data_IF_236705914186
#
_entry.id   IF_236705914186
#
_cell.length_a   1.000
_cell.length_b   1.000
_cell.length_c   1.000
_cell.angle_alpha   90.00
_cell.angle_beta   90.00
_cell.angle_gamma   90.00
#
_symmetry.space_group_name_H-M   'P 1'
#
loop_
_entity.id
_entity.type
_entity.pdbx_description
1 polymer ?
#
# COMPACT_ATOMS: atom_id res chain seq x y z
N UNK A 1 -28.55 -1.92 37.94
CA UNK A 1 -28.19 -0.43 37.14
C UNK A 1 -26.85 0.06 36.90
N UNK A 2 -26.19 -0.53 35.67
CA UNK A 2 -24.78 0.35 35.32
C UNK A 2 -24.16 -0.57 34.81
N UNK A 3 -24.38 -0.80 33.63
CA UNK A 3 -23.28 -1.31 32.32
C UNK A 3 -24.11 -1.03 30.94
N UNK A 4 -23.93 0.02 30.33
CA UNK A 4 -23.64 0.51 29.44
C UNK A 4 -23.45 1.95 28.91
N UNK A 5 -21.77 1.49 28.95
CA UNK A 5 -21.24 2.60 27.95
C UNK A 5 -19.56 2.44 27.63
N UNK A 6 -19.13 0.87 27.36
CA UNK A 6 -17.85 1.06 26.49
C UNK A 6 -18.18 0.90 25.00
N UNK A 7 -18.91 0.47 24.37
CA UNK A 7 -19.36 0.20 23.09
C UNK A 7 -19.43 0.97 21.79
N UNK A 8 -19.55 2.38 22.54
CA UNK A 8 -19.82 3.45 21.09
C UNK A 8 -18.96 4.13 20.34
N UNK A 9 -17.66 4.20 21.29
CA UNK A 9 -16.22 4.87 20.79
C UNK A 9 -15.34 4.20 19.75
N UNK A 10 -15.43 2.68 19.82
CA UNK A 10 -14.78 2.52 18.86
C UNK A 10 -15.59 2.05 17.26
N UNK A 11 -16.08 2.33 17.44
CA UNK A 11 -17.10 2.84 15.52
C UNK A 11 -17.12 4.11 15.16
N UNK A 12 -16.36 5.06 16.09
CA UNK A 12 -16.37 6.50 15.44
C UNK A 12 -15.11 6.53 15.21
N UNK A 13 -13.80 6.25 15.37
CA UNK A 13 -12.64 6.68 14.88
C UNK A 13 -12.52 6.41 13.27
N UNK A 14 -12.99 5.28 12.64
CA UNK A 14 -13.01 5.69 11.10
C UNK A 14 -13.83 6.39 10.28
N UNK A 15 -14.50 6.85 10.67
CA UNK A 15 -15.90 8.25 10.47
C UNK A 15 -15.37 9.66 10.17
N UNK A 16 -14.49 9.89 10.96
CA UNK A 16 -13.95 11.20 11.28
C UNK A 16 -12.82 11.29 10.78
N UNK A 17 -12.72 11.21 9.16
CA UNK A 17 -11.79 11.75 8.83
C UNK A 17 -12.08 12.96 8.47
N UNK A 18 -11.38 14.55 8.87
CA UNK A 18 -11.65 16.06 8.83
C UNK A 18 -11.45 16.14 7.18
N UNK A 19 -12.82 16.45 6.76
CA UNK A 19 -12.42 17.22 5.18
C UNK A 19 -11.52 18.39 5.30
N UNK A 20 -10.51 17.62 5.45
CA UNK A 20 -9.35 18.94 4.93
C UNK A 20 -9.29 18.86 3.45
N UNK A 21 -9.79 19.35 2.75
CA UNK A 21 -9.60 19.74 1.37
C UNK A 21 -8.16 20.51 1.46
N UNK A 22 -7.14 20.01 1.56
CA UNK A 22 -5.86 20.37 0.74
C UNK A 22 -5.99 20.68 -0.39
N UNK A 23 -6.46 22.07 -0.64
CA UNK A 23 -6.90 22.38 -1.85
C UNK A 23 -5.40 21.97 -3.11
N UNK A 24 -5.81 21.03 -3.89
CA UNK A 24 -4.80 21.25 -5.31
C UNK A 24 -4.74 22.43 -5.90
N UNK A 25 -3.69 23.18 -5.40
CA UNK A 25 -3.21 24.73 -6.16
C UNK A 25 -3.26 23.80 -7.56
N UNK A 26 -4.32 23.85 -8.53
CA UNK A 26 -4.01 23.98 -10.11
C UNK A 26 -4.38 25.40 -10.02
N UNK A 27 -2.96 25.08 -10.66
CA UNK A 27 -2.41 26.43 -11.67
C UNK A 27 -3.44 26.83 -12.56
N UNK A 28 -4.95 27.04 -12.26
CA UNK A 28 -6.00 27.40 -13.16
C UNK A 28 -6.01 29.11 -13.20
N UNK A 29 -5.17 29.31 -14.19
CA UNK A 29 -5.28 31.01 -14.51
C UNK A 29 -4.10 31.20 -13.58
N UNK A 30 -3.92 33.02 -13.57
CA UNK A 30 -2.88 33.43 -13.45
C UNK A 30 -3.27 34.31 -11.88
N UNK A 31 -4.61 34.17 -11.66
CA UNK A 31 -5.52 34.61 -10.38
C UNK A 31 -5.23 33.83 -9.19
N UNK A 32 -4.43 34.44 -8.16
CA UNK A 32 -3.75 32.91 -7.22
C UNK A 32 -4.44 33.59 -6.07
N UNK A 33 -5.35 34.12 -6.24
CA UNK A 33 -5.78 34.99 -4.62
C UNK A 33 -7.32 35.00 -5.08
N UNK A 34 -7.45 34.72 -6.23
CA UNK A 34 -8.81 34.63 -6.77
C UNK A 34 -10.06 36.02 -6.80
N UNK A 35 -9.50 37.17 -6.42
CA UNK A 35 -9.74 38.31 -6.58
C UNK A 35 -10.92 38.82 -7.80
N UNK A 36 -10.13 38.11 -8.95
CA UNK A 36 -10.19 38.56 -10.06
C UNK A 36 -9.79 39.41 -11.05
N UNK A 37 -8.16 39.60 -10.66
CA UNK A 37 -7.48 40.18 -11.31
C UNK A 37 -6.10 39.87 -11.38
N UNK A 38 -5.50 40.42 -12.00
CA UNK A 38 -4.04 39.52 -12.21
C UNK A 38 -3.24 40.87 -11.83
N UNK A 39 -3.04 41.18 -10.54
CA UNK A 39 -2.08 42.06 -9.42
C UNK A 39 -0.72 41.57 -9.09
N UNK A 40 -0.35 42.72 -8.17
CA UNK A 40 0.95 42.26 -7.45
C UNK A 40 0.69 40.65 -7.06
N UNK A 41 0.18 40.62 -6.03
CA UNK A 41 -0.09 39.29 -5.05
C UNK A 41 -0.04 37.95 -6.02
N UNK A 42 -0.35 38.16 -7.01
CA UNK A 42 -0.47 36.91 -8.06
C UNK A 42 1.10 36.53 -8.73
N UNK A 43 1.63 38.00 -8.90
CA UNK A 43 2.94 37.82 -9.55
C UNK A 43 3.90 37.11 -8.18
N UNK A 44 3.76 37.62 -7.06
CA UNK A 44 4.76 36.84 -6.12
C UNK A 44 4.44 35.95 -5.65
N UNK A 45 3.16 35.36 -5.47
CA UNK A 45 3.22 33.94 -5.50
C UNK A 45 3.87 32.83 -6.84
N UNK A 46 3.81 33.77 -8.10
CA UNK A 46 4.62 32.92 -9.27
C UNK A 46 5.73 33.08 -8.77
N UNK A 47 6.20 34.33 -8.38
CA UNK A 47 7.74 34.56 -7.77
C UNK A 47 8.34 33.84 -6.95
N UNK A 48 7.50 33.58 -5.88
CA UNK A 48 7.60 32.39 -4.88
C UNK A 48 7.67 31.03 -5.11
N UNK A 49 7.40 30.51 -6.05
CA UNK A 49 7.84 29.39 -6.71
C UNK A 49 8.77 29.15 -7.81
N UNK A 50 9.54 30.99 -8.52
CA UNK A 50 10.19 30.80 -9.53
C UNK A 50 11.88 30.74 -8.70
N UNK A 51 12.36 29.59 -9.75
CA UNK A 51 13.78 28.97 -9.50
C UNK A 51 13.69 28.16 -8.30
N UNK A 52 12.17 27.65 -7.70
CA UNK A 52 12.16 26.58 -7.17
C UNK A 52 12.56 25.18 -8.58
N UNK A 53 13.59 24.69 -8.72
CA UNK A 53 13.63 23.94 -9.15
C UNK A 53 12.99 22.87 -8.33
N UNK A 54 12.08 21.83 -8.51
CA UNK A 54 11.65 20.45 -7.79
C UNK A 54 12.44 19.91 -8.75
N UNK A 55 13.45 19.31 -7.74
CA UNK A 55 13.85 18.29 -7.83
C UNK A 55 13.40 17.11 -8.69
N UNK A 56 13.66 16.63 -9.97
CA UNK A 56 12.91 15.90 -11.32
C UNK A 56 13.23 14.17 -10.03
N UNK A 57 12.13 13.94 -9.54
CA UNK A 57 11.95 12.74 -8.99
C UNK A 57 12.49 11.37 -10.20
N UNK A 58 13.53 10.54 -10.05
CA UNK A 58 13.93 9.67 -10.59
C UNK A 58 13.92 8.00 -9.38
N UNK A 59 13.39 7.45 -10.30
CA UNK A 59 13.05 5.87 -9.87
C UNK A 59 14.60 5.68 -9.39
N UNK A 60 14.32 5.22 -7.72
CA UNK A 60 15.36 5.13 -6.84
C UNK A 60 16.18 6.26 -6.34
N UNK A 61 15.05 7.07 -6.07
CA UNK A 61 14.99 8.30 -4.86
C UNK A 61 14.03 8.01 -4.09
N UNK A 62 14.22 8.43 -2.77
CA UNK A 62 13.50 8.54 -1.79
C UNK A 62 12.12 9.24 -1.73
N UNK A 63 10.45 8.70 -1.20
CA UNK A 63 9.44 9.27 -1.26
C UNK A 63 9.10 9.38 -0.41
N UNK A 64 8.79 10.32 0.62
CA UNK A 64 8.62 11.04 1.87
C UNK A 64 6.65 10.74 2.04
N UNK A 65 6.27 10.06 2.46
CA UNK A 65 4.64 9.68 2.88
C UNK A 65 4.43 9.67 3.95
N UNK A 66 3.45 10.30 4.67
CA UNK A 66 3.05 10.07 6.44
C UNK A 66 4.05 10.26 7.16
N UNK A 67 5.01 10.69 7.22
CA UNK A 67 5.87 10.65 7.90
C UNK A 67 7.67 9.71 7.48
N UNK A 68 7.18 8.73 6.78
CA UNK A 68 7.78 7.64 6.49
C UNK A 68 8.72 7.85 5.02
N UNK A 69 10.23 7.80 5.09
CA UNK A 69 10.76 7.56 4.03
C UNK A 69 10.97 6.41 3.25
N UNK A 70 9.60 6.38 2.25
CA UNK A 70 9.72 5.16 1.24
C UNK A 70 11.22 5.21 0.17
N UNK A 71 11.39 3.43 -0.05
CA UNK A 71 12.75 3.60 -0.93
C UNK A 71 11.89 3.13 -2.26
N UNK A 72 12.18 3.40 -3.22
CA UNK A 72 11.99 3.06 -4.63
C UNK A 72 12.94 2.07 -6.26
N UNK A 73 12.44 1.46 -6.52
CA UNK A 73 12.82 0.31 -7.21
C UNK A 73 12.15 0.60 -8.54
N UNK A 74 13.29 0.64 -9.85
CA UNK A 74 12.83 0.65 -11.33
C UNK A 74 12.44 -0.73 -12.09
N UNK A 75 11.51 -1.35 -12.21
CA UNK A 75 11.72 -2.65 -13.05
C UNK A 75 10.33 -2.81 -14.11
N UNK A 76 11.35 -2.96 -14.97
CA UNK A 76 10.66 -2.78 -16.53
C UNK A 76 10.71 -1.31 -16.37
N UNK A 77 9.68 -0.75 -17.24
CA UNK A 77 9.24 0.83 -17.02
C UNK A 77 8.55 1.02 -15.91
N UNK A 78 8.69 0.28 -14.99
CA UNK A 78 7.36 1.10 -13.90
C UNK A 78 8.47 1.15 -12.97
N UNK A 79 8.13 2.11 -12.04
CA UNK A 79 8.59 2.49 -10.82
C UNK A 79 7.77 2.27 -9.48
N UNK A 80 8.01 1.44 -8.14
CA UNK A 80 7.46 0.57 -7.12
C UNK A 80 8.41 1.26 -5.98
N UNK A 81 7.31 1.53 -5.10
CA UNK A 81 8.03 1.15 -3.71
C UNK A 81 8.20 -0.47 -3.25
N UNK A 82 9.96 -0.06 -2.60
CA UNK A 82 10.72 -1.24 -2.82
C UNK A 82 10.36 -1.46 -0.83
N UNK A 83 9.39 -1.08 -0.21
CA UNK A 83 8.84 -1.50 0.80
C UNK A 83 7.00 -1.17 0.96
N UNK A 84 6.66 -2.16 2.39
CA UNK A 84 4.93 -2.28 2.18
C UNK A 84 4.95 -0.89 2.46
N UNK A 85 3.57 -0.43 2.43
CA UNK A 85 2.80 0.80 2.98
C UNK A 85 2.85 0.48 4.11
N UNK A 86 2.88 1.74 4.75
CA UNK A 86 2.51 1.95 6.16
C UNK A 86 1.73 2.75 6.69
N UNK A 87 1.58 3.58 5.97
CA UNK A 87 -0.29 4.81 6.71
C UNK A 87 -1.26 4.00 6.84
N UNK A 88 -1.38 4.86 8.55
CA UNK A 88 -1.91 3.89 9.55
C UNK A 88 -3.18 4.84 9.85
N UNK A 89 -4.00 5.27 9.28
CA UNK A 89 -4.67 6.36 10.16
C UNK A 89 -5.24 5.88 11.54
N UNK A 90 -6.02 4.85 11.25
CA UNK A 90 -6.64 3.96 12.38
C UNK A 90 -5.88 2.63 12.49
N UNK A 91 -6.55 2.09 13.74
CA UNK A 91 -5.95 0.48 14.35
C UNK A 91 -6.83 -0.18 14.32
N UNK A 92 -7.24 -1.74 13.78
CA UNK A 92 -8.68 -2.45 13.89
C UNK A 92 -7.95 -4.09 14.85
N UNK A 93 -8.78 -4.34 15.45
CA UNK A 93 -8.18 -5.58 16.02
C UNK A 93 -8.81 -6.63 15.07
N UNK A 94 -8.16 -7.54 15.21
CA UNK A 94 -8.46 -9.08 14.05
C UNK A 94 -10.54 -9.41 13.94
N UNK A 95 -10.62 -9.29 14.97
CA UNK A 95 -12.16 -9.49 15.36
C UNK A 95 -13.29 -8.67 14.37
N UNK A 96 -12.42 -7.13 13.79
CA UNK A 96 -13.40 -6.47 13.14
C UNK A 96 -13.07 -7.16 11.33
N UNK A 97 -13.65 -6.48 10.72
CA UNK A 97 -13.42 -7.63 9.37
C UNK A 97 -14.93 -6.98 8.30
N UNK A 98 -14.73 -6.32 7.34
CA UNK A 98 -15.62 -5.86 6.27
C UNK A 98 -15.33 -5.96 5.10
N UNK A 99 -16.09 -6.03 3.88
CA UNK A 99 -15.63 -6.14 2.39
C UNK A 99 -16.53 -4.67 1.94
N UNK A 100 -16.94 -3.46 2.77
CA UNK A 100 -16.81 -2.02 2.36
C UNK A 100 -16.55 -1.05 3.25
N UNK A 101 -15.80 -1.48 4.77
CA UNK A 101 -15.44 -0.17 5.81
C UNK A 101 -14.00 -0.94 5.80
N UNK A 102 -13.40 0.37 5.51
CA UNK A 102 -11.94 0.43 5.73
C UNK A 102 -10.94 0.12 6.99
N UNK A 103 -10.34 -1.32 6.88
CA UNK A 103 -9.81 -1.48 8.36
C UNK A 103 -8.00 -1.85 7.94
N UNK A 104 -7.14 -1.32 8.96
CA UNK A 104 -6.07 -1.35 8.96
C UNK A 104 -5.42 -2.22 9.98
N UNK A 105 -4.56 -2.74 10.13
CA UNK A 105 -4.03 -3.99 11.24
C UNK A 105 -2.50 -4.24 11.03
N UNK A 106 -1.91 -3.87 12.20
CA UNK A 106 -0.74 -4.18 12.59
C UNK A 106 -0.82 -5.48 12.98
N UNK A 107 0.09 -6.87 12.54
CA UNK A 107 0.37 -8.25 12.99
C UNK A 107 0.10 -7.88 14.34
N UNK A 108 -0.40 -9.24 14.77
CA UNK A 108 -0.51 -9.55 16.51
C UNK A 108 -0.96 -8.20 17.40
N UNK A 109 -1.15 -7.01 17.00
CA UNK A 109 -1.44 -6.33 17.78
C UNK A 109 -3.55 -6.26 17.54
N UNK A 110 -4.05 -6.24 19.04
CA UNK A 110 -5.30 -6.84 19.32
C UNK A 110 -5.77 -5.37 19.96
N UNK A 111 -5.04 -3.55 20.05
CA UNK A 111 -5.44 -2.74 20.27
C UNK A 111 -5.98 -1.93 18.93
N UNK A 112 -6.27 -0.51 20.15
CA UNK A 112 -7.15 0.57 18.99
C UNK A 112 -6.45 2.10 19.06
N UNK A 113 -5.11 1.82 19.48
CA UNK A 113 -4.01 3.02 19.84
C UNK A 113 -3.09 2.81 18.88
N UNK A 114 -2.87 3.82 17.39
CA UNK A 114 -2.20 3.95 16.57
C UNK A 114 -0.73 4.13 16.91
N UNK A 115 -0.37 5.60 18.36
CA UNK A 115 0.95 5.28 18.31
C UNK A 115 1.69 3.99 19.14
N UNK A 116 0.55 3.24 19.98
CA UNK A 116 0.95 1.78 20.55
C UNK A 116 1.39 0.88 19.17
N UNK A 117 0.47 0.89 18.22
CA UNK A 117 0.68 -0.53 17.22
C UNK A 117 1.84 0.55 15.86
N UNK A 118 2.07 1.71 16.42
CA UNK A 118 3.24 2.00 15.23
C UNK A 118 4.92 1.63 16.10
N UNK A 119 4.62 1.28 17.38
CA UNK A 119 5.71 1.02 18.73
C UNK A 119 6.17 -0.63 17.85
N UNK A 120 5.09 -0.86 17.35
CA UNK A 120 5.40 -2.71 17.73
C UNK A 120 6.62 -2.81 16.72
N UNK A 121 8.03 -3.74 16.65
CA UNK A 121 9.05 -4.36 15.96
C UNK A 121 8.15 -4.63 14.28
N UNK A 122 7.05 -5.23 14.55
CA UNK A 122 6.32 -5.56 13.44
C UNK A 122 5.43 -4.56 12.34
N UNK A 123 5.38 -3.58 13.23
CA UNK A 123 5.10 -2.36 12.13
C UNK A 123 6.00 -1.18 11.16
N UNK A 124 7.42 -1.78 12.05
CA UNK A 124 8.78 -1.67 11.15
C UNK A 124 9.28 -2.29 10.61
N UNK A 125 9.36 -3.56 10.40
CA UNK A 125 9.16 -4.37 9.67
C UNK A 125 8.55 -4.76 8.53
N UNK A 126 7.76 -5.40 8.21
CA UNK A 126 6.19 -5.45 7.83
C UNK A 126 5.30 -4.66 7.31
N UNK A 127 5.38 -3.14 8.00
CA UNK A 127 4.43 -2.39 7.39
C UNK A 127 2.97 -2.78 7.98
N UNK A 128 1.72 -1.99 7.19
CA UNK A 128 -0.01 -2.40 7.48
C UNK A 128 -0.23 -3.63 6.90
N UNK A 129 -1.00 -4.27 7.20
CA UNK A 129 -2.01 -5.45 6.18
C UNK A 129 -3.71 -3.89 6.40
N UNK A 130 -4.22 -4.03 5.18
CA UNK A 130 -5.28 -3.35 4.38
C UNK A 130 -6.38 -4.12 4.34
N UNK A 131 -7.41 -4.28 4.36
CA UNK A 131 -8.77 -5.12 3.98
C UNK A 131 -8.55 -4.16 2.40
N UNK A 132 -9.10 -4.75 1.49
CA UNK A 132 -9.36 -3.82 0.10
C UNK A 132 -10.05 -2.60 0.12
N UNK A 133 -11.02 -2.37 1.06
CA UNK A 133 -11.65 -0.78 1.15
C UNK A 133 -10.73 -0.51 1.23
N UNK A 134 -9.50 -0.39 2.58
CA UNK A 134 -8.70 0.49 3.05
C UNK A 134 -7.85 0.77 1.96
N UNK A 135 -7.45 -0.12 0.92
CA UNK A 135 -6.42 0.45 -0.11
C UNK A 135 -6.90 1.20 -1.34
N UNK A 136 -8.34 1.49 -1.42
CA UNK A 136 -8.57 2.21 -2.08
C UNK A 136 -9.18 3.48 -1.45
N UNK A 137 -8.89 3.56 -0.15
CA UNK A 137 -8.62 4.87 0.27
C UNK A 137 -8.20 6.19 -0.09
N UNK A 138 -8.14 7.18 -0.45
CA UNK A 138 -7.33 8.26 -1.19
C UNK A 138 -6.35 8.75 0.61
N UNK A 139 -4.63 8.72 0.60
CA UNK A 139 -3.99 8.80 1.10
C UNK A 139 -3.34 7.95 1.06
N UNK A 140 -3.39 6.54 1.05
CA UNK A 140 -2.37 5.47 0.95
C UNK A 140 -1.27 5.25 0.25
N UNK A 141 -1.19 5.93 -0.75
CA UNK A 141 -0.41 6.40 -1.82
C UNK A 141 -0.22 7.85 -1.70
N UNK A 142 1.55 8.64 -1.78
CA UNK A 142 1.53 10.02 -2.14
C UNK A 142 0.51 10.46 -3.13
N UNK A 143 0.97 11.54 -3.17
CA UNK A 143 0.48 12.20 -4.79
C UNK A 143 1.25 12.03 -5.90
N UNK A 144 1.00 11.56 -7.01
CA UNK A 144 1.79 10.69 -8.36
C UNK A 144 1.56 9.25 -8.34
N UNK A 145 1.45 8.48 -7.39
CA UNK A 145 1.51 7.29 -7.16
C UNK A 145 0.09 6.65 -6.66
N UNK A 146 -0.39 5.34 -7.02
CA UNK A 146 -1.37 4.63 -6.93
C UNK A 146 -1.04 3.21 -6.19
N UNK A 147 -2.43 2.44 -5.84
CA UNK A 147 -2.52 1.70 -5.40
C UNK A 147 -2.08 0.39 -6.83
N UNK A 148 -1.03 -0.69 -7.08
CA UNK A 148 -1.01 -0.98 -8.79
C UNK A 148 -2.37 -1.62 -9.26
N UNK A 149 -2.64 -1.87 -10.33
CA UNK A 149 -3.91 -2.41 -11.06
C UNK A 149 -3.35 -4.06 -11.37
N UNK A 150 -3.89 -5.24 -11.19
CA UNK A 150 -4.13 -6.37 -11.76
C UNK A 150 -3.10 -6.64 -13.07
N UNK A 151 -3.27 -5.76 -14.11
CA UNK A 151 -2.28 -5.62 -15.01
C UNK A 151 -0.96 -5.00 -14.93
N UNK A 152 -0.55 -3.80 -13.99
CA UNK A 152 0.37 -3.49 -13.88
C UNK A 152 1.41 -4.01 -12.97
N UNK A 153 0.33 -5.21 -11.82
CA UNK A 153 1.53 -6.24 -11.83
C UNK A 153 1.84 -7.31 -12.77
N UNK A 154 0.89 -7.75 -13.97
CA UNK A 154 1.42 -8.51 -15.02
C UNK A 154 2.96 -7.89 -15.71
N UNK A 155 2.42 -6.53 -16.04
CA UNK A 155 3.46 -5.65 -16.53
C UNK A 155 5.06 -5.85 -15.69
N UNK A 156 5.30 -5.92 -14.29
CA UNK A 156 5.89 -6.27 -13.22
C UNK A 156 6.48 -7.78 -13.62
N UNK A 157 5.88 -8.78 -13.95
CA UNK A 157 5.66 -10.08 -13.26
C UNK A 157 6.66 -10.48 -15.29
N UNK A 158 5.71 -10.07 -16.12
CA UNK A 158 6.50 -9.76 -17.60
C UNK A 158 8.42 -9.49 -17.58
N UNK A 159 8.09 -8.10 -16.96
CA UNK A 159 9.77 -7.56 -16.68
C UNK A 159 10.50 -8.47 -16.00
N UNK A 160 10.24 -9.75 -15.29
CA UNK A 160 11.07 -10.31 -14.33
C UNK A 160 11.16 -11.13 -15.37
N UNK A 161 10.47 -11.80 -16.23
CA UNK A 161 11.21 -12.82 -17.63
C UNK A 161 9.69 -13.56 -18.11
N UNK A 162 8.30 -13.43 -17.03
CA UNK A 162 7.03 -14.22 -17.33
C UNK A 162 6.69 -13.85 -18.90
N UNK A 163 6.19 -15.33 -19.49
CA UNK A 163 5.46 -14.64 -20.61
C UNK A 163 4.25 -14.24 -19.97
N UNK A 164 3.16 -13.43 -21.41
CA UNK A 164 2.58 -12.74 -20.98
C UNK A 164 1.21 -13.77 -21.06
N UNK A 165 1.50 -14.74 -21.37
CA UNK A 165 0.34 -15.77 -21.46
C UNK A 165 0.28 -16.44 -19.91
N UNK A 166 1.54 -16.43 -19.50
CA UNK A 166 1.66 -16.47 -18.05
C UNK A 166 1.49 -15.50 -16.97
N UNK A 167 1.59 -14.99 -17.21
CA UNK A 167 1.45 -13.38 -16.23
C UNK A 167 -0.37 -13.18 -16.29
N UNK A 168 -1.24 -13.66 -17.26
CA UNK A 168 -3.03 -13.50 -17.57
C UNK A 168 -3.53 -14.78 -16.59
N UNK A 169 -2.50 -15.63 -16.21
CA UNK A 169 -3.32 -17.11 -15.92
C UNK A 169 -3.43 -16.23 -14.62
N UNK A 170 -4.26 -17.78 -14.25
CA UNK A 170 -4.55 -18.05 -12.72
C UNK A 170 -4.06 -18.86 -11.97
N UNK A 171 -4.20 -19.06 -10.83
CA UNK A 171 -3.20 -20.13 -10.09
C UNK A 171 -1.50 -19.68 -9.79
N UNK A 172 -0.77 -20.93 -9.54
CA UNK A 172 0.72 -20.66 -9.35
C UNK A 172 1.12 -20.28 -10.77
N UNK A 173 2.21 -19.58 -11.01
CA UNK A 173 2.70 -19.50 -12.67
C UNK A 173 4.16 -18.83 -12.35
N UNK A 174 4.56 -18.78 -13.37
CA UNK A 174 6.40 -18.46 -13.77
C UNK A 174 7.15 -19.53 -13.00
N UNK A 175 8.28 -19.18 -13.15
CA UNK A 175 9.38 -20.26 -12.53
C UNK A 175 10.12 -19.87 -11.37
N UNK A 176 10.45 -18.09 -11.24
CA UNK A 176 10.99 -17.84 -10.52
C UNK A 176 11.35 -16.20 -9.76
N UNK A 177 10.05 -15.85 -10.51
CA UNK A 177 9.87 -14.20 -10.08
C UNK A 177 9.50 -14.29 -8.90
N UNK A 178 9.16 -14.95 -7.83
CA UNK A 178 8.64 -15.02 -6.60
C UNK A 178 9.99 -14.69 -5.77
N UNK A 179 11.47 -15.56 -6.36
CA UNK A 179 12.58 -15.26 -5.97
C UNK A 179 13.20 -14.51 -5.75
N UNK A 180 12.82 -13.59 -6.93
CA UNK A 180 13.55 -12.33 -7.08
C UNK A 180 13.00 -11.43 -6.71
N UNK A 181 11.60 -11.29 -6.73
CA UNK A 181 11.07 -10.53 -5.65
C UNK A 181 10.97 -10.32 -3.95
N UNK A 182 11.32 -11.53 -3.52
CA UNK A 182 11.41 -11.96 -1.93
C UNK A 182 12.35 -11.45 -1.83
N UNK A 183 12.64 -10.86 -0.43
CA UNK A 183 13.97 -10.49 0.57
C UNK A 183 14.85 -11.29 0.77
N UNK A 184 15.89 -11.11 1.21
CA UNK A 184 17.01 -12.09 1.11
C UNK A 184 17.16 -12.75 2.69
N UNK A 185 16.43 -11.88 3.77
CA UNK A 185 16.38 -12.57 5.15
C UNK A 185 14.13 -12.73 5.46
N UNK A 186 14.02 -13.25 6.48
CA UNK A 186 13.17 -13.13 6.83
C UNK A 186 12.07 -14.19 6.96
N UNK A 187 12.73 -14.91 5.51
CA UNK A 187 11.35 -16.57 5.39
C UNK A 187 11.83 -17.12 5.94
N UNK A 188 10.44 -18.13 6.50
CA UNK A 188 11.00 -19.41 6.53
C UNK A 188 11.38 -20.74 6.20
N UNK A 189 12.30 -21.19 6.75
CA UNK A 189 13.28 -22.48 6.30
C UNK A 189 14.23 -22.23 5.59
N UNK A 190 14.92 -20.82 5.75
CA UNK A 190 16.43 -20.25 5.02
C UNK A 190 15.53 -19.90 3.17
N UNK A 191 14.14 -20.22 3.10
CA UNK A 191 14.14 -19.79 2.04
C UNK A 191 13.81 -18.62 1.30
N UNK A 192 15.12 -17.98 1.50
CA UNK A 192 15.00 -16.32 1.36
C UNK A 192 14.84 -15.74 0.11
N UNK A 193 14.59 -14.94 -0.28
CA UNK A 193 14.73 -14.64 -1.91
C UNK A 193 16.15 -14.38 -2.31
N UNK A 194 16.11 -13.49 -3.79
CA UNK A 194 17.56 -13.77 -4.38
C UNK A 194 17.24 -11.49 -4.02
N UNK A 195 16.07 -11.10 -3.86
CA UNK A 195 15.75 -9.49 -4.07
C UNK A 195 16.45 -9.28 -5.63
N UNK A 196 16.59 -9.89 -6.68
CA UNK A 196 17.45 -9.24 -7.94
C UNK A 196 16.69 -8.00 -8.49
N UNK A 197 15.10 -8.27 -7.87
CA UNK A 197 14.12 -7.16 -8.19
C UNK A 197 14.26 -6.07 -7.83
N UNK A 198 14.90 -5.94 -6.96
CA UNK A 198 14.53 -4.94 -5.63
C UNK A 198 13.73 -4.56 -5.03
N UNK A 199 12.30 -5.55 -4.95
CA UNK A 199 11.27 -5.45 -4.81
C UNK A 199 10.76 -5.34 -3.38
N UNK A 200 12.11 -6.27 -2.72
CA UNK A 200 12.54 -6.39 -1.62
C UNK A 200 10.52 -7.43 -0.40
N UNK A 201 10.12 -7.80 -0.94
CA UNK A 201 9.20 -8.83 -0.51
C UNK A 201 9.17 -9.45 0.64
N UNK A 202 8.58 -8.92 1.70
CA UNK A 202 9.05 -9.43 3.12
C UNK A 202 7.91 -10.39 3.13
N UNK A 203 7.99 -11.38 4.37
CA UNK A 203 7.40 -12.34 4.40
C UNK A 203 6.14 -11.56 5.68
N UNK A 204 5.49 -11.19 5.04
CA UNK A 204 4.54 -10.18 6.35
C UNK A 204 2.87 -10.96 6.93
N UNK A 205 2.42 -11.82 6.24
CA UNK A 205 1.23 -13.06 6.40
C UNK A 205 0.14 -11.98 6.07
N UNK A 206 -0.71 -12.07 7.26
CA UNK A 206 -1.80 -11.72 6.77
C UNK A 206 -3.10 -11.44 7.85
N UNK A 207 -4.29 -10.67 7.45
CA UNK A 207 -4.73 -10.84 8.93
C UNK A 207 -6.55 -10.92 7.93
N UNK A 208 -6.70 -11.88 8.66
CA UNK A 208 -8.43 -12.76 7.99
C UNK A 208 -9.57 -12.20 9.18
N UNK A 209 -11.11 -12.42 9.63
CA UNK A 209 -11.85 -12.28 10.13
C UNK A 209 -11.52 -13.07 11.27
N UNK A 210 -10.93 -12.36 12.68
CA UNK A 210 -10.69 -13.28 14.10
C UNK A 210 -9.11 -13.78 13.91
N UNK A 211 -8.01 -13.28 13.44
CA UNK A 211 -7.33 -13.41 13.51
C UNK A 211 -5.84 -13.32 12.60
N UNK A 212 -4.46 -13.55 12.70
CA UNK A 212 -3.18 -13.31 11.64
C UNK A 212 -2.91 -14.73 11.97
N UNK A 213 -2.14 -14.83 10.37
CA UNK A 213 -1.37 -16.35 9.97
C UNK A 213 -0.59 -15.68 9.09
N UNK A 214 0.58 -16.69 8.79
CA UNK A 214 1.39 -17.01 8.41
C UNK A 214 2.84 -16.14 8.18
N UNK A 215 2.62 -15.52 9.03
CA UNK A 215 3.90 -14.55 9.56
C UNK A 215 5.30 -15.21 9.10
N UNK A 216 6.06 -14.90 8.17
CA UNK A 216 7.32 -15.46 8.01
C UNK A 216 7.57 -16.39 7.12
N UNK A 217 6.06 -16.73 6.18
CA UNK A 217 5.70 -17.77 5.62
C UNK A 217 5.26 -17.15 4.24
N UNK A 218 4.96 -16.04 4.01
CA UNK A 218 4.08 -15.82 3.28
C UNK A 218 4.16 -14.20 3.14
N UNK A 219 3.54 -13.85 2.08
CA UNK A 219 3.02 -12.32 1.79
C UNK A 219 1.90 -11.74 0.81
N UNK A 220 0.78 -11.26 0.82
CA UNK A 220 0.05 -11.21 -0.15
C UNK A 220 0.24 -9.53 -0.30
N UNK A 221 -0.18 -9.25 -1.33
CA UNK A 221 -0.51 -7.76 -2.10
C UNK A 221 -1.60 -8.03 -2.43
N UNK A 222 -2.27 -6.64 -2.45
CA UNK A 222 -3.89 -6.41 -3.13
C UNK A 222 -3.18 -5.64 -4.21
N UNK A 223 -4.11 -5.68 -5.10
CA UNK A 223 -4.50 -4.54 -6.71
C UNK A 223 -5.54 -4.38 -6.24
N UNK A 224 -5.74 -3.07 -7.14
CA UNK A 224 -6.45 -2.09 -7.16
C UNK A 224 -8.01 -2.32 -7.91
N UNK A 225 -7.49 -3.92 -8.67
CA UNK A 225 -8.03 -4.16 -9.57
C UNK A 225 -9.43 -5.14 -8.81
N UNK A 226 -10.76 -5.15 -8.92
CA UNK A 226 -11.85 -5.69 -8.15
C UNK A 226 -12.26 -6.69 -9.31
N UNK A 227 -12.39 -8.10 -8.75
CA UNK A 227 -12.63 -9.34 -9.72
C UNK A 227 -14.22 -9.40 -9.57
N UNK A 228 -15.33 -9.21 -8.23
CA UNK A 228 -16.54 -9.01 -8.27
C UNK A 228 -16.68 -8.09 -7.26
N UNK A 229 -17.97 -7.97 -7.28
CA UNK A 229 -18.55 -7.57 -5.78
C UNK A 229 -18.26 -7.55 -4.30
N UNK A 230 -17.53 -8.49 -4.26
CA UNK A 230 -16.94 -9.39 -2.99
C UNK A 230 -15.46 -9.67 -2.94
N UNK A 231 -15.21 -9.65 -4.06
CA UNK A 231 -13.99 -9.85 -4.00
C UNK A 231 -12.73 -9.34 -5.02
N UNK A 232 -11.27 -9.12 -4.86
CA UNK A 232 -11.14 -8.46 -5.61
C UNK A 232 -9.28 -9.45 -6.04
N UNK A 233 -8.45 -9.06 -7.14
CA UNK A 233 -7.28 -9.50 -7.57
C UNK A 233 -5.88 -9.34 -6.54
N UNK A 234 -5.14 -10.21 -6.41
CA UNK A 234 -3.91 -10.13 -5.40
C UNK A 234 -2.78 -11.08 -5.93
N UNK A 235 -1.37 -10.35 -5.78
CA UNK A 235 -0.68 -11.38 -5.80
C UNK A 235 -0.30 -12.00 -4.39
N UNK A 236 0.66 -13.62 -4.46
CA UNK A 236 1.13 -14.17 -3.16
C UNK A 236 2.17 -14.48 -3.71
N UNK A 237 2.75 -14.64 -2.45
CA UNK A 237 4.28 -15.54 -2.54
C UNK A 237 4.53 -16.44 -1.06
N UNK A 238 4.75 -17.38 -1.69
CA UNK A 238 4.84 -18.46 -0.09
C UNK A 238 6.44 -19.05 -0.35
N UNK A 239 6.88 -19.10 0.37
CA UNK A 239 7.85 -19.61 1.10
C UNK A 239 8.63 -21.03 0.21
N UNK A 240 7.81 -21.58 -0.23
CA UNK A 240 7.47 -23.08 -0.28
C UNK A 240 7.88 -22.95 -2.03
N UNK A 241 7.39 -21.88 -2.79
CA UNK A 241 7.20 -22.02 -4.45
C UNK A 241 8.23 -20.80 -4.47
N UNK A 242 8.47 -20.99 -6.11
CA UNK A 242 9.32 -20.12 -6.83
C UNK A 242 8.69 -19.53 -7.82
N UNK A 243 7.29 -19.47 -8.07
CA UNK A 243 6.63 -18.86 -8.88
C UNK A 243 5.38 -17.80 -7.81
N UNK A 244 4.39 -17.45 -8.83
CA UNK A 244 3.27 -15.91 -8.08
C UNK A 244 2.32 -16.83 -7.99
N UNK A 245 1.27 -16.79 -7.36
CA UNK A 245 0.13 -16.77 -7.32
C UNK A 245 -0.71 -15.86 -7.45
N UNK A 246 -1.20 -15.86 -8.74
CA UNK A 246 -2.73 -15.49 -9.05
C UNK A 246 -4.04 -15.56 -8.58
N UNK A 247 -4.71 -14.68 -7.86
CA UNK A 247 -6.16 -14.95 -7.74
C UNK A 247 -6.86 -14.00 -7.03
N UNK A 248 -8.68 -14.12 -7.31
CA UNK A 248 -9.12 -13.12 -6.40
C UNK A 248 -9.32 -13.44 -4.61
N UNK A 249 -9.30 -12.87 -3.98
CA UNK A 249 -9.68 -12.89 -2.59
C UNK A 249 -10.79 -12.16 -2.02
N UNK A 250 -11.52 -12.71 -1.22
CA UNK A 250 -12.49 -11.64 -0.14
C UNK A 250 -12.02 -10.70 0.61
N UNK A 251 -12.63 -9.49 0.11
CA UNK A 251 -12.38 -7.89 0.08
C UNK A 251 -12.06 -7.92 2.02
N UNK A 252 -12.63 -8.77 2.38
CA UNK A 252 -12.42 -8.76 3.97
C UNK A 252 -11.45 -9.38 4.44
N UNK A 253 -10.25 -10.15 3.96
CA UNK A 253 -8.86 -10.40 3.94
C UNK A 253 -8.21 -9.15 3.84
N UNK A 254 -6.63 -9.04 4.58
CA UNK A 254 -6.12 -8.07 4.51
C UNK A 254 -4.59 -8.32 4.26
N UNK A 255 -4.33 -7.73 3.29
CA UNK A 255 -2.93 -8.23 2.74
C UNK A 255 -1.89 -7.06 2.50
N UNK A 256 -0.83 -6.83 2.76
CA UNK A 256 0.09 -5.68 2.30
C UNK A 256 -0.38 -4.86 1.33
N UNK A 257 -0.15 -3.69 1.28
CA UNK A 257 0.19 -2.42 0.44
C UNK A 257 1.44 -2.23 -0.35
N UNK A 258 1.47 -2.03 -1.85
CA UNK A 258 2.17 -1.19 -2.06
C UNK A 258 2.32 -0.36 -2.99
N UNK A 259 2.62 0.83 -3.49
CA UNK A 259 2.61 2.23 -4.51
C UNK A 259 3.47 1.90 -5.75
N UNK A 260 2.65 2.14 -6.84
CA UNK A 260 3.83 2.27 -8.37
C UNK A 260 3.82 3.78 -8.36
N UNK A 261 4.52 3.99 -9.24
CA UNK A 261 4.46 5.64 -9.86
C UNK A 261 3.43 5.75 -10.57
N UNK A 262 2.46 6.82 -11.08
CA UNK A 262 1.78 7.07 -12.39
C UNK A 262 2.54 7.33 -13.49
#
# INVERSE_FOLDING_TARGET
MKYFSTLFLSFLCCFLLPLTSQGQTTFSGHDSDEDGCIGTNDLLSILSVFGTCNAIFNCGDLVTHDGYDYSTVQIGDQCWFSENCRYLPCVSTSSSSSTTTPYYYVYGYEGSDVPAAKAQAVYDTFGVLYNWTAIMVDGICPSGWHIPTDLEFQYMEMALGMSEAEAGSTGWRGTDQSIQMRSTSGWEGENNGTNSSGLNCMPAGYAYPGGFDLLGSFVGFWTSSSSSTSSAWRRYFGYSYDGVFRNPNSRSNSFSARCIQN
#
